data_IF_985556686517
#
_entry.id   IF_985556686517
#
_cell.length_a   1.000
_cell.length_b   1.000
_cell.length_c   1.000
_cell.angle_alpha   90.00
_cell.angle_beta   90.00
_cell.angle_gamma   90.00
#
_symmetry.space_group_name_H-M   'P 1'
#
loop_
_entity.id
_entity.type
_entity.pdbx_description
1 polymer ?
#
# COMPACT_ATOMS: atom_id res chain seq x y z
N UNK A 1 -2.36 11.59 -16.13
CA UNK A 1 -2.54 12.14 -14.54
C UNK A 1 -3.47 11.03 -14.02
N UNK A 2 -3.20 10.46 -12.58
CA UNK A 2 -4.10 10.15 -11.92
C UNK A 2 -4.64 10.70 -10.92
N UNK A 3 -5.87 11.18 -10.54
CA UNK A 3 -6.37 11.47 -9.37
C UNK A 3 -5.65 11.66 -7.83
N UNK A 4 -5.69 12.56 -7.33
CA UNK A 4 -5.23 12.51 -5.85
C UNK A 4 -6.04 13.31 -4.90
N UNK A 5 -6.05 12.49 -3.80
CA UNK A 5 -6.47 12.97 -2.23
C UNK A 5 -5.49 12.98 -1.44
N UNK A 6 -5.55 13.59 -0.66
CA UNK A 6 -4.84 13.47 0.57
C UNK A 6 -5.83 14.32 1.64
N UNK A 7 -5.29 13.80 2.78
CA UNK A 7 -5.80 14.09 4.23
C UNK A 7 -4.47 15.15 4.65
N UNK A 8 -3.12 14.90 4.46
CA UNK A 8 -1.96 15.56 4.69
C UNK A 8 -2.05 16.80 4.28
N UNK A 9 -1.62 17.76 5.13
CA UNK A 9 -1.30 18.91 4.83
C UNK A 9 0.11 19.38 4.17
N UNK A 10 1.01 18.35 4.58
CA UNK A 10 2.38 18.48 3.85
C UNK A 10 2.87 16.72 3.29
N UNK A 11 3.47 16.90 2.54
CA UNK A 11 3.60 15.59 2.03
C UNK A 11 5.04 14.98 2.56
N UNK A 12 4.99 13.40 3.18
CA UNK A 12 6.04 13.18 4.44
C UNK A 12 7.44 12.89 3.31
N UNK A 13 8.46 13.58 3.66
CA UNK A 13 9.80 13.15 3.31
C UNK A 13 10.13 11.76 3.72
N UNK A 14 10.56 10.69 3.42
CA UNK A 14 10.57 9.28 3.85
C UNK A 14 12.06 9.15 3.53
N UNK A 15 12.95 8.60 4.44
CA UNK A 15 14.27 7.99 4.30
C UNK A 15 13.90 6.70 4.18
N UNK A 16 14.26 5.80 3.02
CA UNK A 16 13.91 4.49 2.83
C UNK A 16 14.68 3.32 3.65
N UNK A 17 16.22 4.22 4.00
CA UNK A 17 16.93 3.15 4.97
C UNK A 17 16.59 3.20 6.49
N UNK A 18 15.88 4.09 7.00
CA UNK A 18 15.35 4.10 8.38
C UNK A 18 13.82 3.43 8.44
N UNK A 19 13.26 3.74 7.29
CA UNK A 19 12.09 3.32 6.93
C UNK A 19 11.55 1.75 7.51
N UNK A 20 10.77 1.48 8.31
CA UNK A 20 10.19 0.02 8.42
C UNK A 20 8.53 0.08 8.98
N UNK A 21 7.97 -1.20 7.79
CA UNK A 21 6.51 -1.37 8.54
C UNK A 21 6.47 -2.49 9.37
N UNK A 22 5.66 -1.97 10.34
CA UNK A 22 5.23 -2.80 11.68
C UNK A 22 3.89 -3.77 11.02
N UNK A 23 3.91 -5.10 11.18
CA UNK A 23 2.62 -6.15 11.58
C UNK A 23 2.67 -6.56 12.82
N UNK A 24 1.06 -5.86 13.43
CA UNK A 24 1.24 -5.49 14.98
C UNK A 24 -0.78 -5.79 14.89
N UNK A 25 -0.97 -5.76 16.13
CA UNK A 25 -2.42 -6.24 16.32
C UNK A 25 -3.07 -7.61 17.05
N UNK A 26 -3.66 -8.20 16.18
CA UNK A 26 -4.13 -9.47 16.34
C UNK A 26 -3.76 -10.28 15.67
N UNK A 27 -2.38 -10.71 15.86
CA UNK A 27 -1.72 -11.57 15.02
C UNK A 27 -0.57 -12.79 16.05
N UNK A 28 -0.52 -14.19 15.79
CA UNK A 28 -0.19 -14.55 16.22
C UNK A 28 1.96 -14.11 16.24
N UNK A 29 2.33 -13.74 15.30
CA UNK A 29 3.87 -13.64 15.33
C UNK A 29 3.52 -12.01 14.97
N UNK A 30 3.89 -10.83 15.66
CA UNK A 30 4.23 -9.82 15.10
C UNK A 30 5.90 -9.59 14.52
N UNK A 31 5.82 -8.77 13.72
CA UNK A 31 7.29 -8.73 13.19
C UNK A 31 7.01 -6.82 12.53
N UNK A 32 8.63 -7.03 11.89
CA UNK A 32 8.83 -5.84 10.89
C UNK A 32 9.30 -5.77 9.61
N UNK A 33 9.18 -4.64 8.82
CA UNK A 33 10.14 -5.13 7.58
C UNK A 33 10.38 -4.09 7.15
N UNK A 34 11.77 -3.80 6.64
CA UNK A 34 12.81 -3.04 6.08
C UNK A 34 12.14 -2.63 4.76
N UNK A 35 11.75 -1.66 4.09
CA UNK A 35 12.32 -1.01 2.77
C UNK A 35 12.59 -2.08 1.65
N UNK A 36 14.08 -2.39 2.12
CA UNK A 36 15.00 -3.98 1.45
C UNK A 36 14.14 -4.87 1.84
N UNK A 37 13.52 -5.59 2.42
CA UNK A 37 12.90 -6.76 2.61
C UNK A 37 11.70 -6.85 2.06
N UNK A 38 10.91 -5.67 1.93
CA UNK A 38 9.38 -5.92 0.72
C UNK A 38 10.24 -5.86 -1.06
N UNK A 39 11.44 -5.58 -1.35
CA UNK A 39 11.81 -5.32 -2.39
C UNK A 39 12.37 -6.66 -2.80
N UNK A 40 13.00 -7.64 -2.11
CA UNK A 40 13.42 -8.73 -2.19
C UNK A 40 12.13 -9.97 -1.96
N UNK A 41 10.85 -9.48 -1.94
CA UNK A 41 9.65 -10.07 -2.01
C UNK A 41 9.07 -10.78 -3.08
N UNK A 42 8.31 -11.43 -3.92
CA UNK A 42 7.77 -11.49 -5.38
C UNK A 42 6.51 -10.63 -5.52
N UNK A 43 7.29 -9.13 -6.24
CA UNK A 43 5.93 -8.68 -6.88
C UNK A 43 5.05 -9.79 -7.61
N UNK A 44 4.02 -8.75 -7.70
CA UNK A 44 3.11 -8.96 -8.98
C UNK A 44 2.75 -7.99 -9.44
N UNK A 45 1.80 -7.68 -10.34
CA UNK A 45 1.32 -6.53 -11.35
C UNK A 45 -0.42 -6.73 -11.17
N UNK A 46 -1.17 -5.72 -11.08
CA UNK A 46 -2.93 -5.97 -11.08
C UNK A 46 -3.02 -4.68 -11.50
N UNK A 47 -3.70 -4.37 -12.43
CA UNK A 47 -4.80 -3.88 -13.04
C UNK A 47 -6.01 -3.26 -12.14
N UNK A 48 -6.08 -2.28 -11.43
CA UNK A 48 -6.89 -1.46 -10.65
C UNK A 48 -7.40 -0.44 -10.97
N UNK A 49 -8.93 -0.17 -10.84
CA UNK A 49 -9.24 0.88 -10.81
C UNK A 49 -9.50 1.46 -9.03
N UNK A 50 -9.35 3.01 -8.58
CA UNK A 50 -9.42 3.37 -7.51
C UNK A 50 -10.56 4.71 -7.72
N UNK A 51 -11.82 4.32 -7.06
CA UNK A 51 -12.62 5.19 -7.15
C UNK A 51 -12.87 6.02 -5.76
N UNK A 52 -13.47 7.29 -5.75
CA UNK A 52 -13.29 8.10 -4.60
C UNK A 52 -14.90 7.80 -4.41
N UNK A 53 -15.20 7.64 -3.01
CA UNK A 53 -16.43 7.80 -2.78
C UNK A 53 -17.22 9.44 -2.88
N UNK A 54 -16.45 10.22 -2.99
CA UNK A 54 -16.75 11.81 -3.15
C UNK A 54 -17.05 11.85 -4.70
N UNK A 55 -16.68 10.67 -5.33
CA UNK A 55 -16.50 10.76 -7.19
C UNK A 55 -18.11 10.96 -7.46
N UNK A 56 -18.66 12.29 -7.89
CA UNK A 56 -19.97 12.64 -8.67
C UNK A 56 -20.24 11.41 -9.87
N UNK A 57 -21.85 11.50 -10.21
CA UNK A 57 -21.37 11.06 -11.55
C UNK A 57 -21.12 11.56 -12.46
N UNK A 58 -20.15 11.47 -13.79
CA UNK A 58 -19.38 12.14 -14.68
C UNK A 58 -18.51 12.79 -14.18
N UNK A 59 -18.12 12.76 -12.66
CA UNK A 59 -16.67 13.36 -11.72
C UNK A 59 -15.48 12.48 -12.06
N UNK A 60 -14.29 13.27 -12.14
CA UNK A 60 -12.93 13.11 -12.15
C UNK A 60 -12.15 12.14 -11.55
N UNK A 61 -13.05 11.78 -9.97
CA UNK A 61 -12.01 11.19 -8.86
C UNK A 61 -12.07 9.48 -9.18
N UNK A 62 -11.88 9.48 -10.11
CA UNK A 62 -11.74 7.78 -10.26
C UNK A 62 -10.27 7.45 -11.29
N UNK A 63 -10.00 6.78 -11.41
CA UNK A 63 -8.78 6.11 -12.09
C UNK A 63 -8.05 4.81 -12.09
N UNK A 64 -7.66 4.41 -12.99
CA UNK A 64 -7.07 3.16 -13.36
C UNK A 64 -5.94 3.16 -13.83
N UNK A 65 -5.27 2.06 -13.51
CA UNK A 65 -3.21 2.29 -13.00
C UNK A 65 -3.20 0.51 -13.26
N UNK A 66 -2.01 0.19 -13.46
CA UNK A 66 -1.26 -1.23 -13.39
C UNK A 66 -0.14 -0.89 -11.93
N UNK A 67 -0.52 -1.19 -10.69
CA UNK A 67 -0.05 -1.61 -9.59
C UNK A 67 1.06 -2.84 -9.58
N UNK A 68 1.86 -2.30 -8.91
CA UNK A 68 2.91 -3.67 -8.79
C UNK A 68 2.98 -3.57 -7.13
N UNK A 69 3.00 -4.45 -6.36
CA UNK A 69 3.58 -5.06 -5.08
C UNK A 69 3.39 -6.28 -4.53
N UNK A 70 3.26 -6.16 -3.27
CA UNK A 70 3.09 -8.01 -2.68
C UNK A 70 1.80 -8.16 -2.31
N UNK A 71 0.94 -9.80 -2.54
CA UNK A 71 0.22 -10.15 -2.19
C UNK A 71 -0.14 -9.90 -0.36
N UNK A 72 -0.75 -8.72 -0.09
CA UNK A 72 -1.26 -9.03 1.00
C UNK A 72 -1.40 -10.29 2.24
N UNK A 73 -1.80 -11.10 1.59
CA UNK A 73 -2.06 -12.35 1.89
C UNK A 73 -0.48 -13.28 2.97
N UNK A 74 0.40 -13.44 1.58
CA UNK A 74 1.87 -13.76 1.74
C UNK A 74 2.17 -12.79 3.47
N UNK A 75 1.85 -11.28 3.55
CA UNK A 75 2.55 -10.81 4.65
C UNK A 75 1.85 -11.39 6.12
N UNK A 76 0.27 -11.23 5.85
CA UNK A 76 -0.80 -11.91 7.22
C UNK A 76 -0.19 -13.52 7.17
N UNK A 77 -0.13 -14.17 6.61
CA UNK A 77 0.37 -15.45 6.58
C UNK A 77 1.65 -15.73 7.71
N UNK A 78 2.39 -15.48 7.21
CA UNK A 78 3.63 -14.46 7.41
C UNK A 78 3.44 -14.38 9.33
N UNK A 79 2.34 -13.40 9.58
CA UNK A 79 2.14 -13.33 11.01
C UNK A 79 0.99 -13.85 11.63
N UNK A 80 0.66 -15.18 10.49
CA UNK A 80 -0.07 -16.05 11.53
C UNK A 80 -1.30 -15.62 11.57
N UNK A 81 -1.96 -15.19 10.54
CA UNK A 81 -3.21 -14.96 10.36
C UNK A 81 -4.17 -15.66 9.23
#
# INVERSE_FOLDING_TARGET
DFYRIDTALSIPRIDLQEWTLEIKGMVDRPYSLTFADLLDMRMVERDVTLSCVSNRVGGGLVGNARWLGIPLTEILDRAGV
#
